data_IF_945433791789
#
_entry.id   IF_945433791789
#
_cell.length_a   1.000
_cell.length_b   1.000
_cell.length_c   1.000
_cell.angle_alpha   90.00
_cell.angle_beta   90.00
_cell.angle_gamma   90.00
#
_symmetry.space_group_name_H-M   'P 1'
#
loop_
_entity.id
_entity.type
_entity.pdbx_description
1 polymer ?
#
# COMPACT_ATOMS: atom_id res chain seq x y z
N UNK A 1 -3.15 -19.91 -27.72
CA UNK A 1 -4.32 -19.19 -27.54
C UNK A 1 -4.39 -17.52 -26.99
N UNK A 2 -4.37 -16.70 -28.17
CA UNK A 2 -4.04 -15.01 -27.24
C UNK A 2 -5.40 -14.88 -26.24
N UNK A 3 -4.50 -14.81 -24.74
CA UNK A 3 -6.05 -14.23 -23.79
C UNK A 3 -6.14 -13.23 -23.69
N UNK A 4 -7.67 -12.89 -24.46
CA UNK A 4 -7.78 -11.76 -23.91
C UNK A 4 -8.57 -11.06 -22.56
N UNK A 5 -7.43 -10.18 -22.59
CA UNK A 5 -7.79 -9.53 -20.77
C UNK A 5 -8.99 -9.10 -20.84
N UNK A 6 -9.56 -9.70 -19.49
CA UNK A 6 -11.14 -9.36 -19.21
C UNK A 6 -11.40 -8.00 -19.79
N UNK A 7 -12.37 -7.84 -20.44
CA UNK A 7 -12.91 -6.40 -20.37
C UNK A 7 -13.46 -5.65 -19.03
N UNK A 8 -13.00 -4.81 -18.46
CA UNK A 8 -13.80 -4.68 -17.11
C UNK A 8 -15.52 -3.23 -17.32
N UNK A 9 -16.21 -3.74 -17.05
CA UNK A 9 -18.17 -2.91 -17.25
C UNK A 9 -16.93 -1.32 -17.21
N UNK A 10 -17.55 0.16 -17.43
CA UNK A 10 -17.45 0.97 -17.05
C UNK A 10 -18.37 1.42 -15.75
N UNK A 11 -19.32 0.89 -15.22
CA UNK A 11 -19.52 0.67 -14.07
C UNK A 11 -19.18 0.01 -12.51
N UNK A 12 -17.40 0.07 -12.57
CA UNK A 12 -17.07 -0.58 -11.69
C UNK A 12 -17.85 -0.48 -10.33
N UNK A 13 -17.72 -0.52 -9.40
CA UNK A 13 -18.05 -0.78 -8.01
C UNK A 13 -18.94 0.09 -7.97
N UNK A 14 -20.28 -0.12 -8.32
CA UNK A 14 -22.01 0.43 -8.52
C UNK A 14 -22.69 -0.08 -7.25
N UNK A 15 -23.43 0.60 -6.69
CA UNK A 15 -24.39 0.73 -5.58
C UNK A 15 -24.92 -0.82 -5.42
N UNK A 16 -25.20 -2.12 -5.22
CA UNK A 16 -25.32 -3.54 -5.22
C UNK A 16 -23.86 -4.18 -5.49
N UNK A 17 -23.03 -3.74 -5.84
CA UNK A 17 -21.92 -4.83 -6.71
C UNK A 17 -21.58 -5.58 -5.65
N UNK A 18 -21.55 -6.92 -5.17
CA UNK A 18 -21.20 -7.83 -4.79
C UNK A 18 -19.91 -7.69 -4.01
N UNK A 19 -19.56 -7.79 -2.60
CA UNK A 19 -18.50 -8.13 -1.60
C UNK A 19 -17.72 -9.09 -1.54
N UNK A 20 -16.62 -9.10 -1.26
CA UNK A 20 -15.55 -10.32 -0.87
C UNK A 20 -15.27 -9.77 0.29
N UNK A 21 -14.23 -10.84 1.17
CA UNK A 21 -13.36 -10.61 1.98
C UNK A 21 -12.64 -8.93 2.05
N UNK A 22 -12.10 -8.82 0.55
CA UNK A 22 -11.33 -7.36 0.02
C UNK A 22 -11.94 -6.34 -0.25
N UNK A 23 -13.73 -6.34 0.01
CA UNK A 23 -14.34 -4.92 -0.54
C UNK A 23 -15.16 -5.72 -1.67
N UNK A 24 -15.17 -4.51 -2.06
CA UNK A 24 -16.36 -4.57 -3.51
C UNK A 24 -15.48 -5.21 -4.60
N UNK A 25 -16.31 -6.13 -5.52
CA UNK A 25 -15.96 -6.76 -6.46
C UNK A 25 -15.82 -6.21 -7.76
N UNK A 26 -14.95 -6.82 -8.25
CA UNK A 26 -14.92 -6.46 -9.98
C UNK A 26 -15.76 -6.61 -10.80
N UNK A 27 -16.99 -6.15 -11.61
CA UNK A 27 -17.25 -6.50 -12.45
C UNK A 27 -16.53 -6.80 -13.99
N UNK A 28 -17.01 -7.94 -14.43
CA UNK A 28 -16.15 -8.74 -15.74
C UNK A 28 -17.37 -8.38 -16.94
N UNK A 29 -17.03 -8.18 -17.95
CA UNK A 29 -17.64 -8.00 -19.30
C UNK A 29 -17.52 -9.24 -19.98
N UNK A 30 -18.64 -9.49 -20.68
CA UNK A 30 -18.47 -10.63 -21.54
C UNK A 30 -18.33 -12.10 -21.12
N UNK A 31 -19.53 -12.33 -19.58
CA UNK A 31 -19.04 -13.48 -19.67
C UNK A 31 -20.39 -14.78 -19.62
N UNK A 32 -19.86 -16.04 -20.35
CA UNK A 32 -20.51 -16.91 -20.39
C UNK A 32 -21.86 -17.27 -19.56
N UNK A 33 -22.12 -17.27 -18.25
CA UNK A 33 -22.23 -17.73 -17.11
C UNK A 33 -22.61 -16.48 -16.15
N UNK A 34 -23.48 -15.96 -15.30
CA UNK A 34 -24.30 -15.12 -14.83
C UNK A 34 -23.25 -15.13 -13.39
N UNK A 35 -22.96 -16.69 -13.18
CA UNK A 35 -21.88 -15.99 -11.40
C UNK A 35 -20.22 -16.38 -11.77
N UNK A 36 -20.14 -16.27 -13.10
CA UNK A 36 -18.39 -15.44 -13.27
C UNK A 36 -18.27 -14.51 -13.36
N UNK A 37 -20.00 -13.04 -13.28
CA UNK A 37 -19.48 -11.76 -13.41
C UNK A 37 -18.87 -10.84 -12.55
N UNK A 38 -18.43 -11.51 -12.01
CA UNK A 38 -17.80 -10.91 -10.47
C UNK A 38 -16.55 -11.63 -9.78
N UNK A 39 -15.09 -10.92 -9.93
CA UNK A 39 -13.98 -11.71 -9.34
C UNK A 39 -13.41 -10.46 -8.74
N UNK A 40 -12.87 -11.18 -7.33
CA UNK A 40 -12.14 -10.48 -6.53
C UNK A 40 -10.99 -9.57 -7.22
N UNK A 41 -11.36 -8.32 -6.79
CA UNK A 41 -10.06 -7.46 -6.92
C UNK A 41 -8.92 -7.64 -6.51
N UNK A 42 -8.46 -8.02 -5.33
CA UNK A 42 -6.84 -8.53 -4.93
C UNK A 42 -6.57 -9.88 -5.78
N UNK A 43 -7.51 -10.93 -5.61
CA UNK A 43 -7.19 -12.28 -6.06
C UNK A 43 -7.32 -12.47 -7.41
N UNK A 44 -6.68 -13.63 -8.37
CA UNK A 44 -7.47 -13.75 -9.46
C UNK A 44 -8.17 -15.23 -9.77
N UNK A 45 -8.32 -15.66 -8.61
CA UNK A 45 -9.20 -17.07 -8.41
C UNK A 45 -10.10 -17.08 -6.65
N UNK A 46 -10.87 -17.50 -6.93
CA UNK A 46 -11.52 -17.63 -5.43
C UNK A 46 -11.07 -18.50 -4.53
N UNK A 47 -10.57 -19.69 -4.63
CA UNK A 47 -9.42 -20.38 -3.62
C UNK A 47 -8.32 -19.72 -2.55
N UNK A 48 -7.61 -18.77 -3.49
CA UNK A 48 -6.33 -17.72 -3.16
C UNK A 48 -7.81 -16.89 -2.26
N UNK A 49 -8.24 -15.79 -2.77
CA UNK A 49 -9.49 -15.04 -2.11
C UNK A 49 -10.08 -15.63 -0.92
N UNK A 50 -10.43 -17.18 -0.81
CA UNK A 50 -11.03 -17.77 0.45
C UNK A 50 -10.00 -18.19 1.43
N UNK A 51 -8.56 -18.60 1.24
CA UNK A 51 -7.49 -18.84 1.64
C UNK A 51 -6.86 -17.56 2.41
N UNK A 52 -6.83 -16.53 1.64
CA UNK A 52 -6.49 -15.31 2.60
C UNK A 52 -7.29 -14.66 3.17
N UNK A 53 -8.81 -14.70 3.15
CA UNK A 53 -9.95 -14.49 3.99
C UNK A 53 -9.65 -15.47 5.47
N UNK A 54 -9.52 -16.66 5.19
CA UNK A 54 -8.99 -17.38 6.82
C UNK A 54 -8.15 -17.25 7.24
N UNK A 55 -7.09 -16.76 6.63
CA UNK A 55 -5.86 -16.32 7.44
C UNK A 55 -6.19 -15.39 8.25
N UNK A 56 -6.56 -14.26 7.85
CA UNK A 56 -6.98 -13.33 8.68
C UNK A 56 -8.18 -13.44 9.64
N UNK A 57 -9.23 -14.44 9.64
CA UNK A 57 -9.71 -14.53 10.51
C UNK A 57 -8.95 -15.55 11.70
N UNK A 58 -8.30 -15.93 11.36
CA UNK A 58 -7.76 -16.95 12.63
C UNK A 58 -7.56 -16.25 13.86
N UNK A 59 -7.98 -16.28 14.80
CA UNK A 59 -7.18 -15.89 15.96
C UNK A 59 -5.91 -16.43 16.70
N UNK A 60 -4.66 -14.93 15.78
CA UNK A 60 -3.37 -15.33 16.03
C UNK A 60 -3.40 -14.34 17.68
N UNK A 61 -3.06 -14.83 18.40
CA UNK A 61 -2.10 -13.23 19.29
C UNK A 61 -1.12 -13.07 18.88
N UNK A 62 -1.46 -12.00 18.18
CA UNK A 62 -0.30 -11.01 17.12
C UNK A 62 0.16 -9.99 18.08
N UNK A 63 1.56 -9.61 18.32
CA UNK A 63 2.39 -9.18 18.91
C UNK A 63 2.62 -7.68 17.99
N UNK A 64 2.64 -6.30 18.70
CA UNK A 64 3.01 -5.34 18.04
C UNK A 64 4.50 -5.16 18.06
N UNK A 65 5.08 -4.66 17.44
CA UNK A 65 6.26 -3.99 17.53
C UNK A 65 6.39 -2.96 18.62
N UNK A 66 5.62 -2.05 19.06
CA UNK A 66 5.35 -1.45 20.63
C UNK A 66 5.46 -2.09 21.80
N UNK A 67 4.82 -3.49 21.41
CA UNK A 67 4.79 -4.52 22.38
C UNK A 67 5.99 -5.28 22.68
N UNK A 68 6.68 -5.79 21.05
CA UNK A 68 7.87 -6.45 21.05
C UNK A 68 9.22 -5.33 21.69
N UNK A 69 8.94 -4.35 21.83
CA UNK A 69 10.42 -3.27 22.53
C UNK A 69 10.16 -3.06 23.78
N UNK A 70 9.24 -3.61 24.29
CA UNK A 70 9.55 -3.85 25.80
C UNK A 70 10.29 -4.88 25.92
N UNK A 71 10.49 -5.98 25.39
CA UNK A 71 11.29 -7.03 25.36
C UNK A 71 12.90 -6.87 25.27
N UNK A 72 13.81 -7.36 25.70
CA UNK A 72 14.55 -7.76 25.46
C UNK A 72 14.85 -8.61 24.16
N UNK A 73 15.79 -8.47 23.42
CA UNK A 73 15.84 -8.39 21.14
C UNK A 73 15.78 -10.18 21.50
N UNK A 74 16.50 -10.93 22.77
CA UNK A 74 15.88 -12.45 22.67
C UNK A 74 15.35 -13.17 22.77
N UNK A 75 13.96 -12.29 23.63
CA UNK A 75 13.24 -12.68 23.81
C UNK A 75 11.82 -12.60 22.66
N UNK A 76 12.54 -11.42 21.57
CA UNK A 76 11.36 -11.23 20.42
C UNK A 76 11.31 -12.52 19.16
N UNK A 77 10.48 -12.89 18.56
CA UNK A 77 10.54 -13.78 17.54
C UNK A 77 9.12 -13.61 16.46
N UNK A 78 9.91 -14.02 15.18
CA UNK A 78 9.01 -13.89 14.38
C UNK A 78 8.77 -15.51 13.48
N UNK A 79 7.76 -15.76 13.32
CA UNK A 79 7.23 -17.29 13.10
C UNK A 79 6.42 -17.18 11.24
N UNK A 80 7.54 -17.67 10.31
CA UNK A 80 7.25 -17.33 9.53
C UNK A 80 6.80 -18.53 8.91
N UNK A 81 6.02 -19.22 9.65
CA UNK A 81 4.88 -20.24 9.52
C UNK A 81 3.16 -19.67 9.57
N UNK A 82 3.53 -18.71 10.47
CA UNK A 82 2.24 -18.33 11.19
C UNK A 82 2.41 -16.89 10.80
N UNK A 83 3.56 -16.48 9.85
CA UNK A 83 3.41 -14.99 9.56
C UNK A 83 3.05 -14.12 10.93
N UNK A 84 3.81 -13.99 12.13
CA UNK A 84 3.38 -13.29 13.37
C UNK A 84 4.60 -12.83 13.90
N UNK A 85 4.35 -11.52 14.35
CA UNK A 85 5.58 -11.23 15.46
C UNK A 85 4.88 -12.43 16.93
N UNK A 86 6.12 -12.59 17.73
CA UNK A 86 5.71 -13.15 19.10
C UNK A 86 7.17 -12.89 20.04
N UNK A 87 6.57 -13.14 21.72
CA UNK A 87 7.43 -13.62 22.93
C UNK A 87 7.58 -14.35 22.96
N UNK A 88 8.82 -15.02 22.56
CA UNK A 88 9.35 -16.71 23.36
C UNK A 88 9.34 -17.00 24.53
N UNK A 89 9.35 -16.35 25.27
CA UNK A 89 8.75 -16.52 26.97
C UNK A 89 7.40 -16.80 27.27
N UNK A 90 6.88 -16.17 26.61
CA UNK A 90 4.94 -16.61 26.41
C UNK A 90 4.51 -17.58 25.66
N UNK A 91 4.93 -17.46 24.33
CA UNK A 91 4.69 -18.48 23.58
C UNK A 91 5.25 -19.92 23.19
N UNK A 92 4.71 -20.79 23.66
CA UNK A 92 5.47 -21.95 23.38
C UNK A 92 4.82 -22.80 22.36
N UNK A 93 4.06 -22.14 21.77
CA UNK A 93 3.27 -22.81 20.50
C UNK A 93 4.27 -22.87 18.96
N UNK A 94 5.59 -21.91 19.18
CA UNK A 94 6.09 -21.57 18.15
C UNK A 94 7.46 -22.76 18.17
N UNK A 95 7.30 -23.42 19.48
CA UNK A 95 8.77 -24.04 19.62
C UNK A 95 9.24 -25.09 18.24
N UNK A 96 7.95 -25.57 17.44
CA UNK A 96 8.32 -26.27 16.76
C UNK A 96 8.27 -26.28 15.10
N UNK A 97 8.17 -24.76 15.42
CA UNK A 97 7.89 -23.96 14.15
C UNK A 97 9.51 -23.26 13.51
N UNK A 98 9.40 -22.70 12.25
CA UNK A 98 10.01 -22.37 12.01
C UNK A 98 10.16 -20.39 12.15
N UNK A 99 11.10 -20.20 13.30
CA UNK A 99 10.95 -18.71 13.71
C UNK A 99 12.54 -18.36 13.78
N UNK A 100 12.56 -16.87 13.27
CA UNK A 100 13.54 -16.29 13.55
C UNK A 100 13.50 -15.58 14.87
N UNK A 101 14.60 -15.37 15.79
CA UNK A 101 14.59 -15.22 17.31
C UNK A 101 15.93 -14.19 17.15
N UNK A 102 15.77 -13.43 18.55
CA UNK A 102 16.78 -12.06 18.75
C UNK A 102 16.68 -10.97 17.82
N UNK A 103 15.21 -10.66 17.60
CA UNK A 103 14.95 -9.64 16.63
C UNK A 103 15.45 -8.55 17.07
N UNK A 104 16.47 -7.52 16.65
CA UNK A 104 16.61 -6.04 16.68
C UNK A 104 15.49 -4.99 16.81
N UNK A 105 16.03 -4.31 17.47
CA UNK A 105 15.09 -2.83 16.96
C UNK A 105 15.15 -2.43 15.90
N UNK A 106 15.97 -2.00 14.91
CA UNK A 106 16.85 -1.91 13.83
C UNK A 106 15.50 -3.00 12.88
N UNK A 107 15.76 -4.89 13.10
CA UNK A 107 15.59 -5.33 12.12
C UNK A 107 13.63 -5.09 11.97
N UNK A 108 13.19 -4.55 13.35
CA UNK A 108 11.40 -4.79 13.27
C UNK A 108 11.17 -3.67 12.99
N UNK A 109 11.97 -2.31 12.12
CA UNK A 109 11.77 -1.46 11.16
C UNK A 109 11.60 -1.52 10.00
N UNK A 110 12.20 -2.83 9.66
CA UNK A 110 12.72 -3.03 8.25
C UNK A 110 12.00 -4.66 8.42
N UNK A 111 10.63 -4.47 8.36
CA UNK A 111 9.79 -5.97 7.60
C UNK A 111 10.31 -6.55 6.78
N UNK A 112 9.97 -6.06 5.75
CA UNK A 112 10.04 -6.14 4.65
C UNK A 112 11.48 -7.17 4.35
N UNK A 113 12.55 -7.24 5.29
CA UNK A 113 13.77 -8.71 5.38
C UNK A 113 13.22 -9.21 6.31
N UNK A 114 12.31 -9.29 7.40
CA UNK A 114 11.95 -10.38 8.11
C UNK A 114 10.37 -11.12 6.76
N UNK A 115 9.76 -10.77 6.71
CA UNK A 115 8.61 -11.15 5.71
C UNK A 115 9.39 -11.63 4.51
N UNK A 116 8.54 -12.88 4.37
CA UNK A 116 8.49 -13.29 2.59
C UNK A 116 7.30 -12.57 1.90
N UNK A 117 8.12 -12.39 0.84
CA UNK A 117 6.95 -11.93 -0.38
C UNK A 117 5.81 -12.81 -0.73
N UNK A 118 4.24 -12.08 -0.57
CA UNK A 118 3.11 -13.18 -0.68
C UNK A 118 2.92 -13.98 -1.87
N UNK A 119 2.97 -15.12 -1.64
CA UNK A 119 3.02 -16.39 -3.14
C UNK A 119 2.20 -15.95 -4.20
N UNK A 120 1.36 -15.29 -3.90
CA UNK A 120 0.57 -14.69 -4.78
C UNK A 120 0.38 -13.66 -5.97
N UNK A 121 1.58 -13.05 -5.62
CA UNK A 121 2.07 -12.44 -6.72
C UNK A 121 2.78 -12.64 -7.82
N UNK A 122 2.30 -13.48 -8.92
CA UNK A 122 2.52 -13.82 -9.93
C UNK A 122 3.57 -12.96 -10.77
N UNK A 123 3.95 -12.10 -9.95
CA UNK A 123 5.61 -11.22 -10.06
C UNK A 123 6.74 -11.61 -8.82
N UNK A 124 7.62 -11.73 -9.15
CA UNK A 124 8.81 -11.08 -8.33
C UNK A 124 8.82 -10.51 -7.64
N UNK A 125 8.35 -10.37 -6.30
CA UNK A 125 8.12 -8.84 -5.58
C UNK A 125 9.71 -8.31 -5.77
N UNK A 126 9.63 -7.65 -6.52
CA UNK A 126 10.83 -6.32 -6.69
C UNK A 126 11.50 -5.63 -5.21
N UNK A 127 11.71 -6.06 -3.89
CA UNK A 127 12.47 -5.04 -3.74
C UNK A 127 13.18 -3.68 -4.07
N UNK A 128 13.28 -2.70 -4.29
CA UNK A 128 14.14 -1.60 -4.30
C UNK A 128 15.37 -1.44 -3.88
N UNK A 129 16.71 -1.62 -4.32
CA UNK A 129 17.67 -1.39 -3.93
C UNK A 129 17.91 0.15 -3.22
N UNK A 130 19.13 -0.02 -2.26
CA UNK A 130 19.20 1.20 -1.74
C UNK A 130 20.16 2.56 -2.34
N UNK A 131 20.45 2.30 -3.18
CA UNK A 131 20.34 3.39 -4.64
C UNK A 131 19.80 4.08 -4.95
N UNK A 132 18.26 2.77 -5.37
CA UNK A 132 16.97 3.44 -5.75
C UNK A 132 16.51 4.14 -4.77
N UNK A 133 16.01 3.83 -3.76
CA UNK A 133 15.56 4.49 -2.11
C UNK A 133 16.25 5.49 -2.24
N UNK A 134 17.63 5.80 -2.15
CA UNK A 134 18.47 7.14 -1.69
C UNK A 134 18.04 8.43 -2.68
N UNK A 135 18.06 8.09 -4.25
CA UNK A 135 17.53 9.04 -5.46
C UNK A 135 16.15 8.95 -5.31
N UNK A 136 15.01 8.02 -4.90
CA UNK A 136 13.90 8.46 -4.92
C UNK A 136 13.76 9.16 -3.69
N UNK A 137 14.33 9.24 -2.84
CA UNK A 137 14.24 10.05 -1.38
C UNK A 137 14.72 11.42 -1.56
N UNK A 138 15.92 11.51 -2.63
CA UNK A 138 16.17 13.09 -2.84
C UNK A 138 15.60 13.44 -3.71
N UNK A 139 15.34 13.51 -4.57
CA UNK A 139 14.09 13.54 -5.65
C UNK A 139 12.64 13.95 -4.62
N UNK A 140 12.24 13.13 -4.29
CA UNK A 140 11.27 14.04 -2.62
C UNK A 140 11.71 15.00 -2.10
N UNK A 141 12.89 15.41 -1.75
CA UNK A 141 13.75 16.64 -0.93
C UNK A 141 13.53 17.66 -2.03
N UNK A 142 14.06 17.63 -3.37
CA UNK A 142 13.95 18.83 -4.36
C UNK A 142 12.29 18.59 -4.67
N UNK A 143 11.52 18.05 -4.71
CA UNK A 143 10.27 18.59 -5.28
C UNK A 143 9.54 18.99 -3.78
N UNK A 144 9.88 19.21 -2.43
CA UNK A 144 9.92 19.77 -1.14
C UNK A 144 8.77 19.29 -0.58
N UNK A 145 8.82 17.93 -0.90
CA UNK A 145 8.04 16.49 0.33
C UNK A 145 8.43 16.45 1.42
N UNK A 146 7.40 16.44 2.45
CA UNK A 146 7.44 16.58 3.58
C UNK A 146 6.81 15.51 3.84
N UNK A 147 5.40 15.16 2.81
CA UNK A 147 4.39 13.85 3.55
C UNK A 147 4.57 12.41 2.26
N UNK A 148 4.99 11.66 2.59
CA UNK A 148 4.66 10.48 1.44
C UNK A 148 3.53 9.74 1.64
N UNK A 149 2.52 9.25 0.55
CA UNK A 149 1.81 8.38 1.03
C UNK A 149 2.46 7.66 -0.05
N UNK A 150 2.58 6.32 0.25
CA UNK A 150 3.18 4.65 -0.03
C UNK A 150 2.34 4.57 -0.44
N UNK A 151 1.77 4.04 -1.25
CA UNK A 151 0.81 3.05 -1.99
C UNK A 151 1.64 1.74 -2.61
N UNK A 152 1.65 0.49 -1.91
CA UNK A 152 1.68 -1.00 -2.17
C UNK A 152 3.59 -0.76 -2.72
N UNK A 153 4.08 0.23 -1.39
CA UNK A 153 5.64 0.01 -1.54
C UNK A 153 6.59 0.28 0.00
N UNK A 154 6.21 -0.63 0.47
CA UNK A 154 6.51 -1.04 1.80
C UNK A 154 7.98 -0.41 2.14
N UNK A 155 8.89 -0.64 1.06
CA UNK A 155 10.20 -0.96 1.14
C UNK A 155 10.63 0.81 0.80
N UNK A 156 9.80 1.69 -0.08
CA UNK A 156 9.99 3.21 0.35
C UNK A 156 9.29 3.73 1.91
N UNK A 157 8.28 3.02 2.26
CA UNK A 157 7.96 3.43 3.85
C UNK A 157 8.97 3.57 4.78
N UNK A 158 9.74 2.21 4.84
CA UNK A 158 10.53 1.79 5.79
C UNK A 158 11.63 2.88 5.73
N UNK A 159 12.42 3.19 4.34
CA UNK A 159 13.39 4.02 4.06
C UNK A 159 13.01 4.89 4.84
N UNK A 160 11.87 5.62 4.43
CA UNK A 160 11.42 7.06 4.94
C UNK A 160 11.81 7.09 6.88
N UNK A 161 11.02 6.21 6.99
CA UNK A 161 11.21 6.18 8.49
C UNK A 161 12.29 5.89 9.19
N UNK A 162 13.24 5.25 8.77
CA UNK A 162 14.77 5.40 8.96
C UNK A 162 15.16 6.92 8.84
N UNK A 163 15.06 7.22 7.56
CA UNK A 163 15.96 7.99 7.62
C UNK A 163 15.12 9.92 8.79
N UNK A 164 13.84 9.29 9.44
CA UNK A 164 13.60 10.00 9.80
C UNK A 164 14.02 9.60 11.32
N UNK A 165 13.92 8.52 11.53
CA UNK A 165 14.52 7.96 13.08
C UNK A 165 15.95 8.27 13.12
N UNK A 166 16.84 7.53 12.37
CA UNK A 166 17.90 7.79 12.33
C UNK A 166 18.71 8.84 12.25
N UNK A 167 18.32 9.68 11.03
CA UNK A 167 18.98 10.69 10.40
C UNK A 167 18.14 11.88 11.15
N UNK A 168 17.23 12.12 11.55
CA UNK A 168 16.50 12.93 12.34
C UNK A 168 16.20 13.58 10.78
N UNK A 169 15.61 13.41 10.02
CA UNK A 169 15.07 13.76 8.91
C UNK A 169 13.76 14.12 8.63
N UNK A 170 13.13 15.25 8.13
CA UNK A 170 11.90 15.85 8.47
C UNK A 170 10.71 15.12 7.93
N UNK A 171 10.87 14.50 7.00
CA UNK A 171 9.92 13.49 6.11
C UNK A 171 9.38 12.61 6.77
N UNK A 172 8.25 12.47 6.57
CA UNK A 172 7.31 11.47 7.33
C UNK A 172 6.50 10.45 5.92
N UNK A 173 6.13 9.39 6.15
CA UNK A 173 5.07 8.52 5.16
C UNK A 173 4.37 7.73 6.11
N UNK A 174 3.24 7.27 5.07
CA UNK A 174 1.88 6.70 6.05
C UNK A 174 1.89 5.62 4.50
N UNK A 175 1.40 4.12 4.93
CA UNK A 175 1.44 2.85 4.24
C UNK A 175 0.01 2.43 3.92
N UNK A 176 -0.41 2.41 2.63
CA UNK A 176 -1.32 1.64 1.94
C UNK A 176 -1.10 0.40 1.25
N UNK A 177 -1.23 -0.92 1.94
CA UNK A 177 -0.71 -1.85 1.56
C UNK A 177 -1.72 -2.92 1.84
N UNK A 178 -1.65 -3.69 0.75
CA UNK A 178 -2.94 -5.13 0.72
C UNK A 178 -2.71 -6.35 2.26
N UNK A 179 -1.18 -6.23 2.39
CA UNK A 179 -0.72 -7.33 3.03
C UNK A 179 -0.51 -7.12 4.67
N UNK A 180 -1.50 -7.57 5.37
CA UNK A 180 -2.34 -7.18 6.71
C UNK A 180 -0.85 -7.65 7.75
N UNK A 181 0.51 -8.10 7.29
CA UNK A 181 0.94 -8.62 8.58
C UNK A 181 1.71 -7.15 9.24
N UNK A 182 1.70 -6.38 8.31
CA UNK A 182 2.36 -4.91 8.02
C UNK A 182 1.66 -4.19 9.33
N UNK A 183 0.39 -4.57 9.49
CA UNK A 183 -0.02 -3.73 10.85
C UNK A 183 0.57 -4.06 11.92
N UNK A 184 1.35 -5.15 12.13
CA UNK A 184 2.11 -5.21 13.76
C UNK A 184 3.70 -4.34 13.60
N UNK A 185 3.83 -3.97 12.54
CA UNK A 185 5.10 -3.31 12.47
C UNK A 185 4.74 -2.09 12.62
N UNK A 186 4.07 -1.29 11.74
CA UNK A 186 3.60 0.42 11.69
C UNK A 186 2.87 1.05 12.19
N UNK A 187 1.83 -0.17 13.08
CA UNK A 187 1.00 0.62 13.96
C UNK A 187 -0.27 1.63 12.84
N UNK A 188 -0.45 2.91 13.73
CA UNK A 188 -0.63 3.94 13.38
C UNK A 188 -0.43 4.37 11.76
N UNK A 189 0.96 4.11 11.31
CA UNK A 189 1.54 4.24 9.99
C UNK A 189 1.26 3.68 9.12
N UNK A 190 0.33 2.95 9.09
CA UNK A 190 -0.73 2.05 7.96
C UNK A 190 -1.80 1.79 7.63
N UNK A 191 -2.39 1.76 7.25
CA UNK A 191 -3.90 1.32 6.69
C UNK A 191 -3.90 0.20 5.81
N UNK A 192 -4.37 -0.74 5.98
CA UNK A 192 -4.58 -1.78 5.26
C UNK A 192 -6.02 -1.55 3.81
N UNK A 193 -4.74 -1.70 2.75
CA UNK A 193 -5.67 -1.06 1.75
C UNK A 193 -6.02 -1.84 0.24
N UNK A 194 -7.02 -1.56 -0.09
CA UNK A 194 -7.01 -2.69 -1.64
C UNK A 194 -7.27 -1.05 -2.48
N UNK A 195 -5.72 -1.51 -3.39
CA UNK A 195 -5.11 -0.84 -4.60
C UNK A 195 -6.59 -0.25 -5.74
N UNK A 196 -6.67 -1.37 -5.77
CA UNK A 196 -7.81 -1.86 -7.14
C UNK A 196 -9.11 -1.23 -7.45
N UNK A 197 -9.30 -0.92 -5.54
CA UNK A 197 -11.40 -0.76 -5.32
C UNK A 197 -11.28 0.03 -4.59
N UNK A 198 -9.82 0.70 -3.55
CA UNK A 198 -10.21 1.54 -3.14
C UNK A 198 -10.62 1.10 -1.07
N UNK A 199 -10.82 0.41 -1.20
CA UNK A 199 -11.22 -0.58 0.38
C UNK A 199 -9.97 -0.44 1.17
N UNK A 200 -10.78 0.72 2.43
CA UNK A 200 -9.73 0.07 3.60
C UNK A 200 -10.52 -0.89 4.45
N UNK A 201 -9.92 -1.67 4.97
CA UNK A 201 -10.51 -3.00 5.93
C UNK A 201 -11.20 -2.86 6.79
N UNK A 202 -10.62 -2.08 8.06
CA UNK A 202 -11.28 -1.89 9.43
C UNK A 202 -11.28 0.33 9.67
N UNK A 203 -12.12 0.22 10.60
CA UNK A 203 -12.47 1.52 10.88
C UNK A 203 -11.08 2.20 11.82
N UNK A 204 -10.26 1.09 11.88
CA UNK A 204 -8.76 1.72 12.48
C UNK A 204 -7.75 2.12 11.45
N UNK A 205 -8.15 1.32 10.22
CA UNK A 205 -7.12 1.71 8.89
C UNK A 205 -7.66 3.21 8.36
N UNK A 206 -8.95 3.46 8.14
CA UNK A 206 -9.37 4.77 7.55
C UNK A 206 -8.87 5.49 8.52
N UNK A 207 -9.06 5.90 10.27
CA UNK A 207 -8.72 6.58 11.10
C UNK A 207 -7.36 6.84 11.24
N UNK A 208 -6.37 5.96 10.78
CA UNK A 208 -5.10 5.82 11.07
C UNK A 208 -4.71 6.66 9.44
N UNK A 209 -5.36 6.57 8.66
CA UNK A 209 -5.21 7.24 6.96
C UNK A 209 -6.02 8.44 7.27
N UNK A 210 -6.83 8.94 7.69
CA UNK A 210 -7.36 10.45 8.23
C UNK A 210 -6.68 10.85 8.89
N UNK A 211 -5.68 10.13 9.98
CA UNK A 211 -4.65 10.98 10.82
C UNK A 211 -3.54 11.48 10.31
N UNK A 212 -3.31 10.61 9.17
CA UNK A 212 -1.90 10.73 7.80
C UNK A 212 -2.50 12.24 7.04
N UNK A 213 -3.80 12.12 6.55
CA UNK A 213 -4.45 13.53 5.96
C UNK A 213 -4.69 14.69 6.94
N UNK A 214 -4.69 14.68 7.80
CA UNK A 214 -5.09 15.97 8.85
C UNK A 214 -3.24 16.36 9.41
N UNK A 215 -2.47 15.45 8.95
CA UNK A 215 -0.97 16.13 8.99
C UNK A 215 -0.65 16.56 8.10
N UNK A 216 -0.85 16.04 6.67
CA UNK A 216 -0.37 16.17 5.55
C UNK A 216 -1.38 17.60 4.75
N UNK A 217 -1.38 18.04 5.45
CA UNK A 217 -2.46 19.61 5.34
C UNK A 217 -2.18 20.73 3.65
N UNK A 218 -0.91 20.63 3.49
CA UNK A 218 -0.30 21.27 2.49
C UNK A 218 0.03 20.07 1.96
N UNK A 219 -0.79 20.61 0.34
CA UNK A 219 -0.84 19.48 -0.97
C UNK A 219 0.19 19.74 -1.56
N UNK A 220 0.72 21.05 -1.58
CA UNK A 220 2.51 21.05 -2.09
C UNK A 220 3.52 20.37 -2.10
N UNK A 221 3.37 19.71 -0.26
CA UNK A 221 4.29 19.02 0.27
C UNK A 221 4.18 17.33 0.57
N UNK A 222 3.01 17.40 -0.79
CA UNK A 222 2.70 16.04 -0.08
C UNK A 222 3.08 15.03 -1.79
N UNK A 223 3.73 13.98 -1.51
CA UNK A 223 3.88 13.06 -2.92
C UNK A 223 3.01 11.76 -3.09
N UNK A 224 2.44 11.43 -4.12
CA UNK A 224 1.70 9.90 -3.61
C UNK A 224 2.87 9.08 -4.81
N UNK A 225 3.27 7.98 -3.92
CA UNK A 225 4.46 6.76 -4.69
C UNK A 225 3.53 5.50 -4.45
N UNK A 226 3.50 5.37 -6.07
CA UNK A 226 2.56 4.18 -6.00
C UNK A 226 3.95 3.04 -6.85
N UNK A 227 3.12 1.60 -5.81
CA UNK A 227 4.27 0.95 -6.82
C UNK A 227 2.97 -0.51 -6.77
N UNK A 228 2.46 -0.23 -7.90
CA UNK A 228 1.38 -1.15 -8.42
C UNK A 228 1.43 -2.16 -8.25
N UNK A 229 1.11 -3.89 -8.50
CA UNK A 229 1.10 -5.13 -9.00
C UNK A 229 0.86 -5.06 -10.22
N UNK A 230 1.77 -5.42 -11.26
CA UNK A 230 1.73 -5.60 -12.95
C UNK A 230 0.62 -5.84 -13.74
N UNK A 231 0.03 -7.16 -12.38
CA UNK A 231 -1.03 -7.65 -12.88
C UNK A 231 -2.74 -6.93 -12.60
N UNK A 232 -2.80 -5.68 -12.37
CA UNK A 232 -4.11 -4.90 -11.30
C UNK A 232 -4.00 -4.10 -12.68
N UNK A 233 -4.99 -3.69 -12.86
CA UNK A 233 -5.61 -2.75 -14.04
C UNK A 233 -5.55 -1.88 -13.90
N UNK A 234 -4.31 -0.95 -14.81
CA UNK A 234 -4.17 0.55 -14.05
C UNK A 234 -4.90 1.57 -14.34
N UNK A 235 -5.88 1.31 -15.40
CA UNK A 235 -7.10 2.06 -15.26
C UNK A 235 -7.90 2.20 -13.99
N UNK A 236 -7.76 1.88 -12.80
CA UNK A 236 -8.47 1.30 -11.50
C UNK A 236 -7.47 2.18 -10.75
N UNK A 237 -6.11 1.64 -11.06
CA UNK A 237 -4.94 2.39 -10.41
C UNK A 237 -4.94 3.62 -10.57
N UNK A 238 -5.08 4.75 -11.08
CA UNK A 238 -4.87 5.86 -11.81
C UNK A 238 -6.38 6.03 -10.95
N UNK A 239 -7.79 5.83 -10.96
CA UNK A 239 -8.92 6.32 -10.53
C UNK A 239 -8.82 6.46 -9.07
N UNK A 240 -8.12 5.41 -8.55
CA UNK A 240 -7.58 5.16 -7.34
C UNK A 240 -7.22 6.41 -6.51
N UNK A 241 -5.80 6.68 -7.60
CA UNK A 241 -4.81 8.05 -7.18
C UNK A 241 -5.92 9.40 -7.34
N UNK A 242 -6.50 9.68 -7.90
CA UNK A 242 -7.29 10.86 -8.33
C UNK A 242 -8.27 10.72 -7.11
N UNK A 243 -8.58 9.77 -6.50
CA UNK A 243 -9.80 9.82 -5.37
C UNK A 243 -8.54 9.92 -4.14
N UNK A 244 -7.48 9.44 -4.20
CA UNK A 244 -6.98 9.51 -2.91
C UNK A 244 -6.04 11.52 -2.38
N UNK A 245 -5.95 11.55 -3.86
CA UNK A 245 -5.59 13.27 -4.08
C UNK A 245 -6.71 13.82 -3.94
N UNK A 246 -7.98 13.20 -4.01
CA UNK A 246 -9.56 14.53 -3.54
C UNK A 246 -9.40 14.05 -2.13
N UNK A 247 -8.94 13.01 -1.27
CA UNK A 247 -9.27 12.55 -0.20
C UNK A 247 -8.34 13.81 0.91
N UNK A 248 -7.11 13.60 0.14
CA UNK A 248 -6.24 14.75 0.97
C UNK A 248 -6.43 16.05 0.69
N UNK A 249 -7.16 16.80 -0.76
CA UNK A 249 -7.59 17.98 -0.32
C UNK A 249 -8.81 18.13 0.01
N UNK A 250 -10.08 17.74 -0.14
CA UNK A 250 -11.60 17.53 0.45
C UNK A 250 -11.27 17.97 1.90
N UNK A 251 -10.35 17.22 2.96
CA UNK A 251 -10.13 16.87 4.03
C UNK A 251 -9.12 18.49 4.60
N UNK A 252 -8.74 18.86 3.47
CA UNK A 252 -7.66 20.57 3.83
C UNK A 252 -8.89 21.48 3.44
N UNK A 253 -9.87 21.50 3.08
CA UNK A 253 -10.75 22.40 2.49
C UNK A 253 -11.68 23.25 3.81
N UNK A 254 -12.01 22.45 5.22
CA UNK A 254 -12.42 22.93 6.35
C UNK A 254 -12.58 23.72 6.88
N UNK A 255 -11.54 24.95 6.40
CA UNK A 255 -11.34 26.21 6.68
C UNK A 255 -11.20 27.39 5.97
N UNK A 256 -11.52 27.03 4.49
CA UNK A 256 -11.34 27.72 2.94
C UNK A 256 -12.39 28.67 2.76
N UNK A 257 -14.03 28.20 3.12
CA UNK A 257 -15.63 29.12 2.94
C UNK A 257 -14.97 30.12 2.88
N UNK A 258 -13.99 31.21 2.35
CA UNK A 258 -14.77 31.97 1.43
C UNK A 258 -13.68 32.92 0.54
N UNK A 259 -13.21 31.83 -0.76
CA UNK A 259 -12.39 32.41 -1.89
C UNK A 259 -13.41 32.47 -2.91
N UNK A 260 -13.66 32.59 -3.52
CA UNK A 260 -13.94 32.39 -5.15
C UNK A 260 -13.19 31.54 -5.98
N UNK A 261 -13.41 30.56 -6.84
CA UNK A 261 -12.44 30.12 -7.25
C UNK A 261 -12.29 30.80 -8.81
N UNK A 262 -10.76 31.79 -8.36
CA UNK A 262 -10.74 32.47 -9.48
C UNK A 262 -9.90 31.30 -10.93
N UNK A 263 -10.55 31.53 -12.08
CA UNK A 263 -9.89 31.13 -13.36
C UNK A 263 -8.66 31.22 -13.52
N UNK A 264 -7.88 30.79 -13.02
CA UNK A 264 -6.22 31.17 -13.51
C UNK A 264 -5.14 30.85 -12.44
N UNK A 265 -5.73 30.04 -11.06
CA UNK A 265 -4.73 29.58 -10.18
C UNK A 265 -4.26 28.51 -10.67
N UNK A 266 -3.06 28.08 -11.46
CA UNK A 266 -2.97 26.38 -11.50
C UNK A 266 -3.19 25.41 -10.19
N UNK A 267 -3.81 24.30 -10.54
CA UNK A 267 -4.27 23.61 -9.39
C UNK A 267 -2.82 23.03 -8.78
N UNK A 268 -2.41 23.37 -7.62
CA UNK A 268 -1.19 22.69 -6.66
C UNK A 268 -1.43 21.18 -7.07
N UNK A 269 -1.51 20.76 -8.04
CA UNK A 269 -1.35 19.42 -8.06
C UNK A 269 -0.52 18.40 -7.62
N UNK A 270 -0.93 17.35 -6.62
CA UNK A 270 0.47 16.43 -5.60
C UNK A 270 1.08 15.98 -6.36
N UNK A 271 2.30 16.12 -6.98
CA UNK A 271 2.90 14.94 -7.52
C UNK A 271 3.20 13.06 -7.14
N UNK A 272 2.57 12.90 -8.44
CA UNK A 272 2.29 11.36 -8.19
C UNK A 272 3.72 10.49 -8.89
N UNK A 273 4.15 9.68 -8.33
CA UNK A 273 5.26 8.99 -8.68
C UNK A 273 4.37 7.39 -9.46
N UNK A 274 4.65 6.77 -10.76
CA UNK A 274 4.50 5.11 -10.49
C UNK A 274 5.73 5.13 -10.74
N UNK A 275 5.75 3.55 -10.12
CA UNK A 275 6.59 2.42 -10.49
C UNK A 275 6.23 1.32 -11.68
N UNK A 276 6.44 1.56 -12.88
CA UNK A 276 6.24 0.40 -13.48
C UNK A 276 7.25 -0.14 -14.79
N UNK A 277 6.81 -1.10 -15.11
CA UNK A 277 8.11 -1.56 -16.43
C UNK A 277 7.92 -0.77 -17.52
N UNK A 278 8.78 -0.04 -18.04
CA UNK A 278 8.50 0.90 -19.34
C UNK A 278 7.77 0.66 -20.31
N UNK A 279 8.00 -0.79 -20.47
CA UNK A 279 6.61 -1.35 -21.54
C UNK A 279 4.99 -0.82 -21.32
N UNK A 280 4.62 -0.34 -20.18
CA UNK A 280 3.68 -0.09 -19.93
C UNK A 280 3.37 1.92 -20.47
N UNK A 281 4.70 2.26 -20.86
CA UNK A 281 4.57 4.10 -21.30
C UNK A 281 3.74 4.16 -22.29
N UNK A 282 3.62 3.21 -23.51
CA UNK A 282 2.28 3.33 -24.29
C UNK A 282 1.01 3.38 -23.69
N UNK A 283 0.68 2.36 -23.18
CA UNK A 283 -0.39 2.32 -22.27
C UNK A 283 -0.85 3.39 -21.35
N UNK A 284 0.15 3.91 -20.50
CA UNK A 284 -0.43 4.61 -19.43
C UNK A 284 -0.28 6.15 -20.41
N UNK A 285 0.52 6.81 -21.51
CA UNK A 285 0.13 7.85 -22.31
C UNK A 285 -1.53 8.48 -22.70
N UNK A 286 -1.85 6.82 -23.18
CA UNK A 286 -3.18 6.51 -23.78
C UNK A 286 -4.47 7.31 -22.67
N UNK A 287 -3.81 6.68 -21.67
CA UNK A 287 -5.10 6.78 -20.31
C UNK A 287 -4.93 8.10 -19.80
N UNK A 288 -3.59 8.31 -19.36
CA UNK A 288 -3.28 9.38 -18.53
C UNK A 288 -1.95 10.61 -19.40
N UNK A 289 -1.98 11.49 -20.02
CA UNK A 289 -1.13 11.66 -20.89
C UNK A 289 -0.20 12.95 -20.11
N UNK A 290 -0.55 13.48 -19.37
CA UNK A 290 0.18 14.14 -18.25
C UNK A 290 1.12 13.59 -17.47
N UNK A 291 1.43 11.81 -17.46
CA UNK A 291 2.42 11.29 -16.93
C UNK A 291 3.56 11.27 -18.21
N UNK A 292 5.02 11.97 -17.50
CA UNK A 292 6.03 11.62 -18.34
C UNK A 292 7.01 10.41 -18.09
N UNK A 293 7.23 9.38 -18.79
CA UNK A 293 8.25 8.73 -18.67
C UNK A 293 10.16 9.10 -18.04
N UNK A 294 10.23 8.83 -16.70
CA UNK A 294 11.78 9.15 -16.42
C UNK A 294 12.76 8.48 -16.64
N UNK A 295 13.76 8.79 -17.42
CA UNK A 295 14.90 7.68 -18.11
C UNK A 295 16.06 7.49 -16.52
N UNK A 296 14.96 6.74 -15.78
CA UNK A 296 15.66 5.88 -14.33
C UNK A 296 15.45 4.96 -14.28
N UNK A 297 16.20 3.92 -14.23
CA UNK A 297 16.29 2.41 -13.90
C UNK A 297 16.33 2.48 -12.70
N UNK A 298 15.11 1.58 -12.09
CA UNK A 298 14.77 1.38 -10.91
C UNK A 298 15.37 -0.05 -11.10
N UNK A 299 16.45 0.12 -9.76
CA UNK A 299 17.14 -1.45 -9.66
C UNK A 299 16.10 -1.96 -8.58
#
# INVERSE_FOLDING_TARGET
MAGMNPQFSDSQFMPGCPRCPHGPMLALLNTQSPSDRFACSAFRNKADCGKDARLQNGSRLHWSVNELLKAAPGDRGYCIECDCLYRCSITSRHVAHKTQIGLTDDLLRMPSFLLKPMANSSGHAYFFSLESLNHLYSIFCQVGAQFVLCIGSPRMHEFIQLQRTHRSQPMDSHLLDMDFRLKSFYGEKFSRYNMVNGFLFTPTDDSCFQSFCTRAKELSKCVLFCDPPFASPLCLILKQMDSLRSLLSDRNCDKVMNKKPSAGSGRNLTPIFFVLPYFFEHKLQKMAPFFALLDYKIL
#
